data_IF_273811399208
#
_entry.id   IF_273811399208
#
_cell.length_a   1.000
_cell.length_b   1.000
_cell.length_c   1.000
_cell.angle_alpha   90.00
_cell.angle_beta   90.00
_cell.angle_gamma   90.00
#
_symmetry.space_group_name_H-M   'P 1'
#
loop_
_entity.id
_entity.type
_entity.pdbx_description
1 polymer ?
#
# COMPACT_ATOMS: atom_id res chain seq x y z
N UNK A 1 38.96 -7.42 -22.48
CA UNK A 1 39.18 -5.59 -21.92
C UNK A 1 37.88 -4.86 -22.41
N UNK A 2 37.37 -4.23 -21.31
CA UNK A 2 36.69 -3.03 -21.32
C UNK A 2 34.99 -3.53 -21.99
N UNK A 3 34.14 -2.84 -21.47
CA UNK A 3 34.03 -1.96 -20.78
C UNK A 3 32.61 -1.81 -19.63
N UNK A 4 31.89 -1.46 -18.99
CA UNK A 4 30.81 -1.24 -17.92
C UNK A 4 29.73 -0.26 -18.73
N UNK A 5 28.71 -0.54 -18.23
CA UNK A 5 27.46 0.84 -18.02
C UNK A 5 26.76 1.20 -19.63
N UNK A 6 25.49 1.32 -19.46
CA UNK A 6 24.53 1.47 -18.52
C UNK A 6 23.25 1.57 -18.97
N UNK A 7 22.30 2.00 -18.16
CA UNK A 7 21.23 1.93 -18.25
C UNK A 7 20.67 3.44 -18.26
N UNK A 8 19.47 3.73 -18.91
CA UNK A 8 18.61 4.61 -19.41
C UNK A 8 18.03 4.94 -20.46
N UNK A 9 16.84 4.48 -21.26
CA UNK A 9 16.46 5.13 -22.15
C UNK A 9 15.30 5.42 -22.41
N UNK A 10 14.10 5.50 -21.81
CA UNK A 10 12.85 5.00 -22.26
C UNK A 10 11.68 6.36 -21.37
N UNK A 11 12.32 7.52 -21.25
CA UNK A 11 11.61 8.52 -20.76
C UNK A 11 11.54 10.07 -21.33
N UNK A 12 11.49 10.30 -22.65
CA UNK A 12 11.37 11.60 -23.53
C UNK A 12 10.80 11.15 -24.93
N UNK A 13 9.79 10.49 -24.77
CA UNK A 13 8.99 10.93 -25.91
C UNK A 13 7.15 10.67 -25.67
N UNK A 14 6.49 11.36 -24.78
CA UNK A 14 5.48 11.78 -24.36
C UNK A 14 4.90 12.95 -24.14
N UNK A 15 5.44 14.14 -24.22
CA UNK A 15 5.39 15.44 -24.18
C UNK A 15 5.13 16.60 -25.12
N UNK A 16 5.24 15.95 -26.43
CA UNK A 16 5.31 16.81 -27.60
C UNK A 16 3.64 16.43 -28.15
N UNK A 17 2.83 16.28 -28.14
CA UNK A 17 1.39 16.37 -28.86
C UNK A 17 0.52 16.62 -28.22
N UNK A 18 0.39 17.17 -27.98
CA UNK A 18 -1.53 18.16 -26.97
C UNK A 18 -1.03 19.06 -26.65
N UNK A 19 -0.71 20.41 -27.35
CA UNK A 19 -1.19 21.82 -27.86
C UNK A 19 -1.68 21.77 -28.89
N UNK A 20 -3.12 21.66 -29.10
CA UNK A 20 -4.07 22.07 -30.09
C UNK A 20 -5.66 22.37 -29.91
N UNK A 21 -6.07 23.37 -29.78
CA UNK A 21 -7.45 23.92 -29.22
C UNK A 21 -7.20 24.67 -28.29
N UNK A 22 -6.63 25.76 -27.84
CA UNK A 22 -7.20 26.97 -27.56
C UNK A 22 -8.36 27.39 -28.02
N UNK A 23 -9.55 27.45 -27.23
CA UNK A 23 -10.83 28.23 -27.58
C UNK A 23 -11.08 29.52 -26.93
N UNK A 24 -10.71 30.48 -26.82
CA UNK A 24 -11.00 31.69 -26.37
C UNK A 24 -12.42 31.65 -26.15
N UNK A 25 -12.81 31.42 -24.90
CA UNK A 25 -13.89 31.95 -23.91
C UNK A 25 -14.33 33.75 -23.80
N UNK A 26 -14.54 33.89 -24.77
CA UNK A 26 -14.67 36.16 -24.33
C UNK A 26 -16.36 35.92 -24.05
N UNK A 27 -16.06 35.85 -22.80
CA UNK A 27 -17.27 35.94 -21.91
C UNK A 27 -17.67 37.73 -22.13
N UNK A 28 -18.70 38.40 -22.68
CA UNK A 28 -19.02 39.24 -22.94
C UNK A 28 -20.06 39.57 -21.91
N UNK A 29 -20.33 40.45 -20.62
CA UNK A 29 -20.85 40.96 -19.90
C UNK A 29 -21.35 42.26 -20.21
N UNK A 30 -22.58 42.23 -20.65
CA UNK A 30 -23.66 43.67 -20.65
C UNK A 30 -23.91 44.22 -19.68
N UNK A 31 -23.47 45.27 -19.32
CA UNK A 31 -23.97 46.26 -18.23
C UNK A 31 -25.17 46.84 -18.75
N UNK A 32 -26.29 46.28 -17.68
CA UNK A 32 -27.74 47.16 -17.92
C UNK A 32 -27.98 46.91 -16.39
N UNK A 33 -27.72 48.41 -16.39
CA UNK A 33 -28.49 49.15 -15.04
C UNK A 33 -30.12 49.06 -15.21
N UNK A 34 -30.60 48.39 -13.88
CA UNK A 34 -31.81 48.16 -13.72
C UNK A 34 -31.92 48.21 -11.75
N UNK A 35 -32.33 49.35 -11.44
CA UNK A 35 -32.40 49.81 -10.13
C UNK A 35 -33.91 48.87 -9.76
N UNK A 36 -34.22 47.66 -8.83
CA UNK A 36 -35.36 47.86 -7.77
C UNK A 36 -34.97 46.92 -6.88
N UNK A 37 -35.21 47.53 -5.84
CA UNK A 37 -35.09 47.05 -4.28
C UNK A 37 -35.69 45.79 -3.61
N UNK A 38 -35.37 45.73 -2.80
CA UNK A 38 -35.91 44.11 -1.45
C UNK A 38 -36.22 43.16 -1.62
N UNK A 39 -35.93 42.02 -1.89
CA UNK A 39 -35.75 40.94 -0.79
C UNK A 39 -34.26 40.59 -0.13
N UNK A 40 -34.43 40.71 1.06
CA UNK A 40 -33.39 40.56 1.68
C UNK A 40 -33.04 39.22 1.75
N UNK A 41 -32.68 38.28 0.78
CA UNK A 41 -32.45 36.69 1.17
C UNK A 41 -31.17 37.18 2.42
N UNK A 42 -31.73 36.43 3.30
CA UNK A 42 -30.60 35.75 4.41
C UNK A 42 -30.01 35.30 3.60
N UNK A 43 -28.59 35.43 3.15
CA UNK A 43 -27.38 34.62 2.95
C UNK A 43 -26.79 34.15 4.15
N UNK A 44 -27.59 32.76 4.04
CA UNK A 44 -27.09 31.62 4.79
C UNK A 44 -25.60 31.99 4.84
N UNK A 45 -24.52 31.82 6.25
CA UNK A 45 -23.64 32.44 6.32
C UNK A 45 -22.60 31.28 5.71
N UNK A 46 -21.73 31.10 4.89
CA UNK A 46 -21.21 30.27 4.30
C UNK A 46 -20.42 29.90 5.08
N UNK A 47 -20.82 28.43 5.92
CA UNK A 47 -19.83 27.16 6.56
C UNK A 47 -18.51 27.85 6.16
N UNK A 48 -17.64 28.24 7.51
CA UNK A 48 -16.42 28.71 7.46
C UNK A 48 -15.54 27.78 6.55
N UNK A 49 -15.44 28.12 5.05
CA UNK A 49 -14.79 27.30 4.50
C UNK A 49 -13.56 26.70 4.65
N UNK A 50 -12.84 27.57 6.05
CA UNK A 50 -11.56 26.96 6.58
C UNK A 50 -11.67 25.75 7.47
N UNK A 51 -13.04 25.57 7.84
CA UNK A 51 -13.71 24.31 8.77
C UNK A 51 -13.72 23.52 8.00
N UNK A 52 -14.22 23.15 6.74
CA UNK A 52 -14.33 22.15 5.74
C UNK A 52 -13.19 21.80 4.99
N UNK A 53 -12.09 22.37 5.41
CA UNK A 53 -11.07 21.71 4.81
C UNK A 53 -10.43 21.48 5.55
N UNK A 54 -10.30 21.89 6.55
CA UNK A 54 -9.80 21.15 8.20
C UNK A 54 -10.30 19.63 7.90
N UNK A 55 -12.08 19.80 7.93
CA UNK A 55 -12.24 17.98 8.56
C UNK A 55 -12.27 17.18 7.50
N UNK A 56 -12.15 17.80 5.88
CA UNK A 56 -12.10 17.36 4.89
C UNK A 56 -10.59 16.86 5.26
N UNK A 57 -9.42 17.00 5.56
CA UNK A 57 -7.80 16.78 6.08
C UNK A 57 -7.97 15.48 6.75
N UNK A 58 -8.82 16.10 8.23
CA UNK A 58 -8.63 14.96 9.11
C UNK A 58 -9.54 13.68 8.78
N UNK A 59 -10.97 13.70 7.70
CA UNK A 59 -11.27 12.35 7.37
C UNK A 59 -10.71 11.83 6.03
N UNK A 60 -9.74 12.69 5.43
CA UNK A 60 -8.40 11.83 4.14
C UNK A 60 -7.18 10.89 5.56
N UNK A 61 -6.57 11.42 6.14
CA UNK A 61 -5.85 11.25 7.14
C UNK A 61 -6.62 10.26 7.85
N UNK A 62 -7.78 10.15 8.70
CA UNK A 62 -8.18 8.57 8.96
C UNK A 62 -8.48 7.59 7.88
N UNK A 63 -9.31 7.95 7.07
CA UNK A 63 -9.00 6.51 5.59
C UNK A 63 -7.88 6.45 4.94
N UNK A 64 -6.70 7.09 4.94
CA UNK A 64 -5.24 6.44 4.83
C UNK A 64 -4.94 5.64 5.64
N UNK A 65 -5.00 6.05 6.89
CA UNK A 65 -4.73 4.91 8.11
C UNK A 65 -5.71 4.15 8.29
N UNK A 66 -7.31 4.16 7.97
CA UNK A 66 -7.47 2.89 7.61
C UNK A 66 -7.56 2.02 6.75
N UNK A 67 -7.03 2.19 5.87
CA UNK A 67 -6.59 1.29 4.75
C UNK A 67 -5.55 0.87 4.88
N UNK A 68 -4.40 1.57 5.51
CA UNK A 68 -2.76 0.78 5.87
C UNK A 68 -3.38 -0.50 6.91
N UNK A 69 -3.96 0.64 8.46
CA UNK A 69 -4.28 -0.42 9.06
C UNK A 69 -5.18 -1.99 9.15
N UNK A 70 -6.14 -1.44 8.04
CA UNK A 70 -7.22 -3.16 7.09
C UNK A 70 -5.65 -3.86 6.60
N UNK A 71 -4.81 -3.18 6.09
CA UNK A 71 -4.25 -4.36 5.07
C UNK A 71 -3.14 -4.89 6.14
N UNK A 72 -2.53 -4.10 6.90
CA UNK A 72 -1.14 -4.81 7.99
C UNK A 72 -1.77 -5.58 8.88
N UNK A 73 -2.87 -5.97 9.47
CA UNK A 73 -3.85 -6.31 9.73
C UNK A 73 -4.18 -8.12 9.06
N UNK A 74 -4.93 -7.72 8.27
CA UNK A 74 -5.15 -9.22 7.33
C UNK A 74 -3.93 -9.46 6.81
N UNK A 75 -3.01 -9.15 5.64
CA UNK A 75 -1.80 -9.74 5.60
C UNK A 75 -0.48 -10.44 6.84
N UNK A 76 -0.76 -9.67 7.93
CA UNK A 76 -0.35 -10.21 8.54
C UNK A 76 -0.43 -11.52 9.52
N UNK A 77 -1.88 -11.43 9.74
CA UNK A 77 -2.97 -13.08 10.69
C UNK A 77 -2.44 -13.53 9.10
N UNK A 78 -2.54 -13.74 8.25
CA UNK A 78 -2.67 -14.72 7.31
C UNK A 78 -1.11 -15.27 7.38
N UNK A 79 0.03 -14.01 7.23
CA UNK A 79 1.30 -14.60 7.06
C UNK A 79 1.67 -15.27 8.56
N UNK A 80 1.17 -14.56 9.78
CA UNK A 80 1.29 -15.36 10.44
C UNK A 80 0.68 -16.95 10.93
N UNK A 81 -0.25 -17.17 10.87
CA UNK A 81 -1.09 -18.39 10.76
C UNK A 81 -0.17 -18.92 9.49
N UNK A 82 0.35 -18.77 8.33
CA UNK A 82 1.17 -20.02 7.18
C UNK A 82 1.92 -20.08 8.26
N UNK A 83 2.57 -19.00 8.96
CA UNK A 83 4.35 -19.24 10.27
C UNK A 83 3.77 -20.00 11.31
N UNK A 84 2.76 -20.13 11.51
CA UNK A 84 2.74 -21.60 12.38
C UNK A 84 2.34 -22.84 12.23
N UNK A 85 2.21 -22.62 10.74
CA UNK A 85 1.91 -24.01 10.39
C UNK A 85 2.79 -25.17 9.54
N UNK A 86 3.79 -23.77 9.67
CA UNK A 86 4.89 -24.60 8.28
C UNK A 86 6.04 -24.95 9.62
N UNK A 87 5.70 -24.34 10.73
CA UNK A 87 6.64 -24.43 11.69
C UNK A 87 6.46 -25.47 12.50
N UNK A 88 7.40 -26.38 12.39
CA UNK A 88 7.43 -28.07 12.82
C UNK A 88 6.75 -28.55 11.95
N UNK A 89 7.04 -28.33 10.77
CA UNK A 89 6.40 -29.22 9.58
C UNK A 89 7.12 -30.19 9.14
N UNK A 90 8.59 -30.15 9.71
CA UNK A 90 9.64 -31.41 9.70
C UNK A 90 9.38 -32.34 10.71
N UNK A 91 8.87 -32.04 11.71
CA UNK A 91 8.51 -32.95 12.61
C UNK A 91 7.46 -33.69 12.13
N UNK A 92 6.82 -33.27 11.72
CA UNK A 92 5.12 -33.57 11.43
C UNK A 92 5.56 -34.44 10.52
N UNK A 93 6.08 -34.44 9.89
CA UNK A 93 6.06 -35.26 8.44
C UNK A 93 7.35 -36.45 8.80
N UNK A 94 8.33 -36.89 9.75
CA UNK A 94 9.07 -37.44 10.36
C UNK A 94 8.19 -38.44 11.35
N UNK A 95 7.56 -37.77 11.91
CA UNK A 95 6.83 -38.83 12.99
C UNK A 95 5.28 -39.36 11.96
N UNK A 96 4.76 -38.81 10.72
CA UNK A 96 3.63 -39.39 9.94
C UNK A 96 4.43 -40.63 9.40
N UNK A 97 5.81 -40.76 9.08
CA UNK A 97 6.40 -42.02 8.43
C UNK A 97 6.15 -42.87 9.39
N UNK A 98 6.64 -43.23 10.72
CA UNK A 98 6.01 -43.94 11.73
C UNK A 98 7.28 -44.95 11.59
N UNK A 99 8.14 -44.51 11.10
CA UNK A 99 9.65 -45.02 11.09
C UNK A 99 10.24 -44.58 12.24
N UNK A 100 10.99 -45.70 12.79
CA UNK A 100 11.78 -45.30 14.10
C UNK A 100 13.05 -44.94 13.41
N UNK A 101 13.52 -43.71 14.16
CA UNK A 101 15.01 -43.65 13.71
C UNK A 101 16.22 -44.26 13.60
N UNK A 102 16.74 -45.07 12.81
CA UNK A 102 17.70 -46.79 12.80
C UNK A 102 18.14 -46.31 13.90
N UNK A 103 18.32 -47.42 14.84
CA UNK A 103 19.03 -47.78 16.21
C UNK A 103 21.06 -46.89 15.77
N UNK A 104 21.36 -47.04 14.72
CA UNK A 104 22.82 -46.54 14.48
C UNK A 104 22.56 -45.27 13.46
N UNK A 105 23.21 -44.65 14.10
CA UNK A 105 23.70 -42.96 13.16
C UNK A 105 24.68 -43.17 11.96
N UNK A 106 23.90 -44.12 11.01
CA UNK A 106 24.98 -44.02 10.07
C UNK A 106 23.86 -44.38 8.64
N UNK A 107 22.39 -44.17 9.09
CA UNK A 107 21.69 -44.51 7.55
C UNK A 107 21.71 -43.01 7.05
N UNK A 108 23.04 -43.15 5.91
CA UNK A 108 22.81 -41.94 4.84
C UNK A 108 21.34 -41.22 4.27
N UNK A 109 21.13 -42.42 3.90
CA UNK A 109 19.31 -42.36 3.65
C UNK A 109 18.46 -41.03 4.80
N UNK A 110 18.62 -41.93 5.99
CA UNK A 110 18.14 -40.65 7.01
C UNK A 110 18.32 -39.43 7.09
N UNK A 111 19.81 -39.33 7.40
CA UNK A 111 20.38 -37.93 7.37
C UNK A 111 20.06 -36.99 6.04
N UNK A 112 20.14 -37.46 4.86
CA UNK A 112 19.81 -36.78 3.99
C UNK A 112 18.56 -36.32 3.75
N UNK A 113 17.30 -37.56 3.61
CA UNK A 113 16.01 -37.25 4.10
C UNK A 113 15.66 -36.09 5.54
N UNK A 114 16.28 -36.05 6.44
CA UNK A 114 15.78 -35.15 7.96
C UNK A 114 16.35 -33.95 7.20
N UNK A 115 17.49 -34.01 6.66
CA UNK A 115 18.24 -32.33 6.09
C UNK A 115 17.18 -31.71 5.05
N UNK A 116 16.66 -32.65 4.08
CA UNK A 116 15.98 -32.24 2.69
C UNK A 116 14.34 -31.59 3.51
N UNK A 117 13.78 -32.84 4.33
CA UNK A 117 12.63 -31.69 4.80
C UNK A 117 12.91 -30.85 6.05
N UNK A 118 13.50 -30.78 6.87
CA UNK A 118 13.88 -29.60 7.53
C UNK A 118 13.95 -28.42 6.42
N UNK A 119 14.89 -28.57 5.58
CA UNK A 119 15.10 -27.81 4.19
C UNK A 119 14.36 -27.52 3.71
N UNK A 120 13.28 -28.08 3.44
CA UNK A 120 11.54 -27.56 2.98
C UNK A 120 11.10 -26.68 3.48
N UNK A 121 10.75 -27.15 5.23
CA UNK A 121 10.24 -26.03 5.66
C UNK A 121 11.10 -24.65 6.13
N UNK A 122 12.35 -24.64 6.38
CA UNK A 122 13.16 -23.51 6.00
C UNK A 122 12.80 -22.43 4.95
N UNK A 123 12.83 -23.04 3.23
CA UNK A 123 12.51 -22.52 2.48
C UNK A 123 11.56 -21.98 2.20
N UNK A 124 10.08 -22.67 2.93
CA UNK A 124 8.75 -22.46 2.20
C UNK A 124 8.53 -21.33 3.45
N UNK A 125 9.13 -20.99 4.88
CA UNK A 125 8.95 -20.15 5.96
C UNK A 125 9.56 -18.65 5.50
N UNK A 126 10.98 -19.37 4.73
CA UNK A 126 11.80 -17.76 4.16
C UNK A 126 11.33 -17.54 2.96
N UNK A 127 10.99 -17.71 2.44
CA UNK A 127 10.00 -17.26 1.40
C UNK A 127 8.43 -16.83 2.12
N UNK A 128 7.34 -17.05 2.49
CA UNK A 128 6.95 -16.56 2.72
C UNK A 128 6.82 -15.16 3.57
N UNK A 129 7.98 -14.97 4.41
CA UNK A 129 8.54 -14.00 5.22
C UNK A 129 8.82 -12.45 3.86
N UNK A 130 9.45 -12.90 2.92
CA UNK A 130 10.28 -12.54 1.79
C UNK A 130 8.99 -11.61 1.44
N UNK A 131 8.17 -12.92 0.94
CA UNK A 131 6.82 -12.23 0.06
C UNK A 131 5.86 -11.11 1.12
N UNK A 132 6.02 -11.44 2.58
CA UNK A 132 5.17 -10.48 3.36
C UNK A 132 6.11 -8.92 3.53
N UNK A 133 7.14 -9.06 3.29
CA UNK A 133 8.17 -7.83 3.57
C UNK A 133 8.02 -7.18 2.17
N UNK A 134 7.61 -7.77 0.90
CA UNK A 134 7.27 -6.94 -0.31
C UNK A 134 6.07 -6.36 -0.72
N UNK A 135 5.01 -7.14 0.25
CA UNK A 135 4.06 -6.32 0.54
C UNK A 135 3.72 -5.80 1.05
N UNK A 136 3.91 -5.59 2.56
CA UNK A 136 4.34 -4.62 3.09
C UNK A 136 5.08 -3.07 2.44
N UNK A 137 6.12 -3.34 2.06
CA UNK A 137 6.83 -2.46 1.42
C UNK A 137 5.89 -1.24 0.33
N UNK A 138 5.24 -2.36 -0.42
CA UNK A 138 4.40 -1.77 -1.71
C UNK A 138 3.82 -0.46 -0.97
N UNK A 139 2.79 -1.64 -0.06
CA UNK A 139 1.71 -0.56 0.67
C UNK A 139 2.49 0.45 1.20
N UNK A 140 3.25 0.42 2.27
CA UNK A 140 3.84 1.49 2.70
C UNK A 140 4.32 3.09 1.49
N UNK A 141 5.36 2.47 0.55
CA UNK A 141 5.41 3.82 -0.37
C UNK A 141 4.06 4.58 -0.54
N UNK A 142 3.08 3.98 -0.73
CA UNK A 142 1.37 4.96 -1.21
C UNK A 142 1.44 5.36 0.02
N UNK A 143 1.36 4.93 1.36
CA UNK A 143 1.07 5.67 2.66
C UNK A 143 2.43 7.20 3.07
N UNK A 144 3.60 6.49 2.44
CA UNK A 144 4.50 8.12 2.84
C UNK A 144 3.66 8.56 1.69
N UNK A 145 3.60 8.25 0.65
CA UNK A 145 3.06 9.95 -0.69
C UNK A 145 1.86 10.35 -0.05
N UNK A 146 0.79 9.54 0.46
CA UNK A 146 -0.60 10.54 1.37
C UNK A 146 0.36 11.25 2.20
N UNK A 147 1.23 10.79 3.04
CA UNK A 147 1.36 11.76 4.47
C UNK A 147 2.27 13.06 4.02
N UNK A 148 3.12 13.02 2.95
CA UNK A 148 3.51 13.44 2.45
C UNK A 148 2.82 15.08 1.73
N UNK A 149 1.78 14.36 0.90
CA UNK A 149 0.65 15.12 0.99
C UNK A 149 0.02 15.93 1.96
N UNK A 150 -0.40 15.23 2.59
CA UNK A 150 -1.57 15.31 4.15
C UNK A 150 -0.55 16.33 4.74
N UNK A 151 0.70 16.03 5.11
CA UNK A 151 1.46 16.92 5.84
C UNK A 151 1.37 18.44 5.32
N UNK A 152 1.80 18.04 4.22
CA UNK A 152 1.53 19.70 3.11
C UNK A 152 0.51 20.56 3.16
N UNK A 153 -0.56 19.78 3.08
CA UNK A 153 -1.93 20.27 3.03
C UNK A 153 -1.98 20.83 4.91
N UNK A 154 -1.79 20.64 5.96
CA UNK A 154 -1.55 20.86 7.34
C UNK A 154 -1.10 22.21 7.62
N UNK A 155 0.51 22.13 6.75
CA UNK A 155 1.51 23.49 6.92
C UNK A 155 0.88 24.57 6.29
N UNK A 156 0.26 24.41 5.30
CA UNK A 156 -0.87 25.57 4.51
C UNK A 156 -1.51 26.09 5.61
N UNK A 157 -2.36 25.16 6.21
CA UNK A 157 -3.64 25.49 7.46
C UNK A 157 -2.84 26.09 8.05
N UNK A 158 -1.76 25.54 8.72
CA UNK A 158 -1.14 26.09 9.73
C UNK A 158 -1.01 27.80 9.33
N UNK A 159 -0.15 27.77 8.72
CA UNK A 159 -0.18 29.22 8.35
C UNK A 159 -1.45 30.24 7.90
N UNK A 160 -2.27 29.58 7.39
CA UNK A 160 -3.84 30.06 7.42
C UNK A 160 -4.12 30.66 8.83
N UNK A 161 -4.17 29.67 9.82
CA UNK A 161 -4.07 30.06 10.92
C UNK A 161 -3.12 30.89 11.96
N UNK A 162 -1.97 30.80 11.63
CA UNK A 162 -1.14 32.05 12.04
C UNK A 162 -1.39 33.27 11.39
N UNK A 163 -1.64 33.53 10.22
CA UNK A 163 -1.79 34.75 10.10
C UNK A 163 -3.68 35.40 10.54
N UNK A 164 -4.54 34.29 11.04
CA UNK A 164 -5.81 34.61 11.21
C UNK A 164 -6.39 34.86 12.64
N UNK A 165 -4.71 34.41 13.34
CA UNK A 165 -4.74 34.83 14.70
C UNK A 165 -5.02 35.95 15.13
N UNK A 166 -6.19 36.37 15.66
CA UNK A 166 -6.51 37.78 15.97
C UNK A 166 -6.91 38.51 15.11
N UNK A 167 -7.29 38.31 14.11
CA UNK A 167 -8.02 39.14 12.88
C UNK A 167 -9.48 38.33 13.15
N UNK A 168 -10.51 39.48 12.59
CA UNK A 168 -12.16 38.83 12.87
C UNK A 168 -12.15 37.95 11.22
N UNK A 169 -13.03 38.24 10.94
CA UNK A 169 -13.86 37.40 9.31
C UNK A 169 -12.81 38.48 8.04
N UNK A 170 -12.59 39.63 8.01
CA UNK A 170 -12.18 40.11 6.99
C UNK A 170 -10.63 39.48 6.22
N UNK A 171 -9.72 39.00 7.51
CA UNK A 171 -8.36 37.82 7.12
C UNK A 171 -8.69 37.05 6.35
N UNK A 172 -9.37 36.15 6.54
CA UNK A 172 -9.94 34.88 5.68
C UNK A 172 -10.18 35.25 4.70
N UNK A 173 -10.52 36.87 4.17
CA UNK A 173 -10.67 36.45 2.65
C UNK A 173 -9.61 37.29 1.73
N UNK A 174 -8.36 37.42 2.43
CA UNK A 174 -7.47 37.85 1.99
C UNK A 174 -6.90 37.35 0.46
N UNK A 175 -6.32 37.75 -0.18
CA UNK A 175 -5.98 36.76 -1.58
C UNK A 175 -4.89 35.96 -1.00
N UNK A 176 -4.03 35.72 0.22
CA UNK A 176 -2.99 35.73 0.48
C UNK A 176 -3.52 33.82 1.30
N UNK A 177 -4.19 33.76 2.07
CA UNK A 177 -5.08 32.85 2.71
C UNK A 177 -6.09 31.96 1.84
N UNK A 178 -6.72 33.13 0.98
CA UNK A 178 -7.18 32.18 -0.23
C UNK A 178 -6.22 31.07 -0.75
N UNK A 179 -5.19 31.50 -0.96
CA UNK A 179 -4.22 30.80 -2.19
C UNK A 179 -3.69 29.94 -1.05
N UNK A 180 -3.54 29.93 0.21
CA UNK A 180 -3.34 28.48 0.73
C UNK A 180 -4.15 27.25 0.78
N UNK A 181 -5.58 28.42 1.37
CA UNK A 181 -6.76 27.10 1.47
C UNK A 181 -6.89 26.71 -0.44
N UNK A 182 -6.53 27.21 -1.38
CA UNK A 182 -6.58 26.07 -2.23
C UNK A 182 -5.60 25.46 -2.62
N UNK A 183 -4.20 25.62 -2.28
CA UNK A 183 -3.01 24.70 -2.11
C UNK A 183 -3.42 23.50 -1.02
N UNK A 184 -3.94 23.86 -0.11
CA UNK A 184 -4.29 22.55 0.55
C UNK A 184 -5.38 21.89 0.43
N UNK A 185 -6.64 22.09 -0.21
CA UNK A 185 -7.55 21.35 -1.09
C UNK A 185 -6.88 20.98 -2.33
N UNK A 186 -6.15 21.37 -3.01
CA UNK A 186 -5.39 20.54 -3.97
C UNK A 186 -4.56 19.23 -3.56
N UNK A 187 -3.88 19.51 -2.59
CA UNK A 187 -2.95 18.37 -2.23
C UNK A 187 -3.68 17.30 -0.91
N UNK A 188 -5.17 17.51 -0.76
CA UNK A 188 -6.27 16.86 0.11
C UNK A 188 -6.52 15.75 -1.43
N UNK A 189 -6.96 16.37 -2.28
CA UNK A 189 -7.71 16.19 -3.37
C UNK A 189 -6.85 15.28 -4.20
N UNK A 190 -5.59 15.22 -4.50
CA UNK A 190 -4.46 14.19 -5.24
C UNK A 190 -4.66 13.17 -4.43
N UNK A 191 -4.70 13.28 -2.85
CA UNK A 191 -4.56 12.10 -1.93
C UNK A 191 -6.00 11.22 -2.21
N UNK A 192 -7.30 11.82 -2.01
CA UNK A 192 -8.68 11.57 -2.39
C UNK A 192 -8.72 10.80 -4.00
N UNK A 193 -8.21 11.56 -4.85
CA UNK A 193 -8.15 10.76 -6.40
C UNK A 193 -7.16 9.42 -6.12
N UNK A 194 -5.76 9.31 -5.58
CA UNK A 194 -5.22 8.08 -5.38
C UNK A 194 -5.84 7.18 -4.60
N UNK A 195 -6.75 7.43 -3.73
CA UNK A 195 -7.45 6.42 -2.87
C UNK A 195 -7.90 5.37 -3.70
N UNK A 196 -8.79 5.56 -4.20
CA UNK A 196 -9.34 4.45 -5.00
C UNK A 196 -8.61 3.25 -5.57
N UNK A 197 -7.43 3.66 -6.39
CA UNK A 197 -6.09 3.27 -6.98
C UNK A 197 -5.77 2.18 -5.93
N UNK A 198 -5.31 2.94 -4.63
CA UNK A 198 -4.36 2.22 -3.53
C UNK A 198 -5.39 1.27 -3.09
N UNK A 199 -6.53 1.73 -2.98
CA UNK A 199 -7.89 0.19 -2.67
C UNK A 199 -7.90 -0.79 -3.61
N UNK A 200 -7.09 -0.19 -4.79
CA UNK A 200 -7.49 -1.59 -5.65
C UNK A 200 -6.24 -2.37 -5.74
N UNK A 201 -5.24 -1.73 -5.48
CA UNK A 201 -3.85 -2.36 -5.27
C UNK A 201 -3.62 -3.44 -3.79
N UNK A 202 -4.29 -2.57 -2.89
CA UNK A 202 -4.65 -3.41 -1.95
C UNK A 202 -5.40 -4.92 -1.59
N UNK A 203 -6.71 -4.76 -2.97
CA UNK A 203 -7.55 -5.69 -2.24
C UNK A 203 -6.90 -6.96 -3.47
N UNK A 204 -5.59 -6.30 -4.39
CA UNK A 204 -4.64 -7.26 -5.52
C UNK A 204 -4.06 -7.80 -4.18
N UNK A 205 -2.91 -7.10 -4.05
CA UNK A 205 -2.11 -7.50 -3.14
C UNK A 205 -2.23 -8.46 -2.08
N UNK A 206 -3.47 -8.22 -1.22
CA UNK A 206 -3.96 -9.58 -0.25
C UNK A 206 -4.54 -10.66 -0.92
N UNK A 207 -4.87 -10.58 -2.14
CA UNK A 207 -5.46 -11.88 -2.99
C UNK A 207 -3.87 -12.60 -3.37
N UNK A 208 -3.28 -11.52 -3.90
CA UNK A 208 -1.80 -12.84 -4.56
C UNK A 208 -0.80 -13.14 -3.40
N UNK A 209 -0.99 -12.37 -1.99
CA UNK A 209 -0.28 -13.12 -0.66
C UNK A 209 -0.90 -14.10 -0.21
N UNK A 210 -2.48 -14.14 -0.58
CA UNK A 210 -3.01 -15.42 -0.09
C UNK A 210 -2.87 -16.61 -0.97
N UNK A 211 -3.21 -16.39 -2.46
CA UNK A 211 -2.44 -17.32 -3.17
C UNK A 211 -1.00 -17.75 -3.17
N UNK A 212 0.13 -17.01 -2.96
CA UNK A 212 1.32 -16.88 -2.41
C UNK A 212 1.76 -17.99 -1.49
N UNK A 213 0.76 -17.95 -0.58
CA UNK A 213 1.09 -18.81 0.87
C UNK A 213 0.20 -19.92 0.55
N UNK A 214 -0.99 -20.14 -0.45
CA UNK A 214 -1.35 -21.26 -0.78
C UNK A 214 -0.72 -22.35 -1.59
N UNK A 215 -0.04 -21.73 -2.81
CA UNK A 215 1.46 -22.25 -3.40
C UNK A 215 2.68 -22.88 -3.04
N UNK A 216 3.25 -21.72 -1.75
CA UNK A 216 3.95 -22.89 -0.92
C UNK A 216 3.98 -23.50 -0.25
N UNK A 217 2.65 -23.50 0.77
CA UNK A 217 2.22 -24.71 1.43
C UNK A 217 2.23 -25.91 0.29
N UNK A 218 1.09 -26.25 -0.56
CA UNK A 218 1.10 -26.78 -1.97
C UNK A 218 2.37 -27.66 -1.96
N UNK A 219 3.91 -26.46 -2.81
CA UNK A 219 4.89 -27.10 -3.08
C UNK A 219 5.78 -27.65 -1.84
N UNK A 220 5.72 -27.42 -0.58
CA UNK A 220 6.26 -27.52 0.46
C UNK A 220 5.57 -29.31 1.16
N UNK A 221 4.37 -29.38 0.86
CA UNK A 221 3.79 -30.65 0.93
C UNK A 221 4.03 -31.55 -0.29
N UNK A 222 4.14 -31.54 -1.56
CA UNK A 222 4.72 -32.21 -2.69
C UNK A 222 6.23 -32.25 -2.37
N UNK A 223 7.10 -31.53 -1.94
CA UNK A 223 8.04 -31.78 -1.96
C UNK A 223 8.76 -32.55 -0.72
N UNK A 224 7.71 -32.68 0.39
CA UNK A 224 8.08 -33.60 0.86
C UNK A 224 7.59 -34.79 0.88
N UNK A 225 6.49 -35.05 -0.13
CA UNK A 225 5.89 -36.33 -0.15
C UNK A 225 7.38 -36.85 -1.13
N UNK A 226 7.71 -36.45 -1.97
CA UNK A 226 9.07 -36.47 -2.76
C UNK A 226 10.30 -37.11 -2.21
N UNK A 227 10.72 -36.44 -0.89
CA UNK A 227 11.23 -36.91 -0.37
C UNK A 227 11.39 -38.50 0.63
N UNK A 228 9.87 -38.00 1.06
CA UNK A 228 9.70 -39.51 1.35
C UNK A 228 10.07 -40.83 0.63
N UNK A 229 9.51 -40.54 0.04
CA UNK A 229 9.54 -41.66 -1.58
C UNK A 229 10.71 -41.78 -1.81
N UNK A 230 12.09 -40.69 -1.99
CA UNK A 230 12.94 -41.15 -2.32
C UNK A 230 14.12 -41.70 -0.91
N UNK A 231 13.28 -41.82 0.43
CA UNK A 231 13.64 -42.32 1.46
C UNK A 231 13.51 -43.69 1.19
N UNK A 232 12.33 -44.15 1.30
CA UNK A 232 11.80 -45.55 1.09
C UNK A 232 12.60 -46.01 0.31
N UNK A 233 12.71 -45.50 -1.45
CA UNK A 233 13.66 -45.98 -2.76
C UNK A 233 14.86 -45.92 -2.05
N UNK A 234 15.70 -45.26 -1.15
CA UNK A 234 17.23 -45.31 -0.52
C UNK A 234 17.03 -46.68 0.31
N UNK A 235 16.08 -47.01 1.14
CA UNK A 235 16.00 -47.65 2.04
C UNK A 235 16.17 -49.41 1.42
N UNK A 236 14.89 -49.43 0.56
CA UNK A 236 14.62 -50.53 0.03
C UNK A 236 16.05 -51.24 -1.44
N UNK A 237 16.72 -50.32 -1.40
CA UNK A 237 17.58 -50.44 -2.44
C UNK A 237 19.30 -50.61 -1.50
N UNK A 238 19.72 -50.01 -0.66
CA UNK A 238 20.26 -50.56 0.76
C UNK A 238 20.58 -51.91 1.53
#
# INVERSE_FOLDING_TARGET
MAARSGVACFALLAVLAGNVLAQDAVIIVDVKNRTRPTHARQVALPENHYSSILSQLQATKSDALLLYTDFASRAGNDLKTFLTNITGFADGVIRDLNERPPYNDVHECWKKFEFRVKKIEHDARRAAVYSGDCHHKFLLGHMIVFRMHLNKSEDYLKRCDKVTRGCNRPCEFSPRVKRWQRLAQNEIHRVREDMPFTRRSYRDLVSHARRKLNHLKKQAIAKSSDAVEEYKYCINQG
#
